data_IF_212537471455
#
_entry.id   IF_212537471455
#
_cell.length_a   1.000
_cell.length_b   1.000
_cell.length_c   1.000
_cell.angle_alpha   90.00
_cell.angle_beta   90.00
_cell.angle_gamma   90.00
#
_symmetry.space_group_name_H-M   'P 1'
#
loop_
_entity.id
_entity.type
_entity.pdbx_description
1 polymer ?
#
# COMPACT_ATOMS: atom_id res chain seq x y z
N UNK A 1 -14.27 8.46 13.55
CA UNK A 1 -13.02 7.80 14.43
C UNK A 1 -13.09 6.44 14.54
N UNK A 2 -12.14 5.95 14.06
CA UNK A 2 -12.02 4.40 14.31
C UNK A 2 -11.26 4.16 15.81
N UNK A 3 -11.81 3.56 16.49
CA UNK A 3 -10.63 3.21 18.03
C UNK A 3 -9.61 2.40 17.45
N UNK A 4 -8.61 2.39 18.21
CA UNK A 4 -7.58 1.48 18.06
C UNK A 4 -7.79 0.33 18.69
N UNK A 5 -7.31 -0.77 18.33
CA UNK A 5 -8.19 -2.54 18.57
C UNK A 5 -6.56 -2.88 19.60
N UNK A 6 -7.39 -3.87 20.60
CA UNK A 6 -6.80 -4.41 21.59
C UNK A 6 -6.93 -5.71 21.48
N UNK A 7 -8.14 -6.31 21.23
CA UNK A 7 -8.23 -7.92 20.80
C UNK A 7 -8.48 -8.25 19.52
N UNK A 8 -8.03 -9.14 19.24
CA UNK A 8 -8.15 -10.07 17.47
C UNK A 8 -9.53 -9.79 17.31
N UNK A 9 -10.28 -9.83 18.06
CA UNK A 9 -11.90 -10.06 16.57
C UNK A 9 -11.56 -8.39 16.78
N UNK A 10 -11.15 -7.18 17.14
CA UNK A 10 -11.40 -5.92 16.85
C UNK A 10 -10.26 -5.13 15.85
N UNK A 11 -9.01 -6.11 15.78
CA UNK A 11 -8.04 -6.34 14.67
C UNK A 11 -9.10 -6.99 13.23
N UNK A 12 -9.48 -8.07 13.81
CA UNK A 12 -9.85 -8.46 12.23
C UNK A 12 -11.25 -8.15 11.53
N UNK A 13 -11.73 -7.07 12.40
CA UNK A 13 -12.78 -6.39 12.00
C UNK A 13 -11.99 -4.89 10.77
N UNK A 14 -10.88 -4.17 11.79
CA UNK A 14 -10.65 -3.35 11.50
C UNK A 14 -9.93 -3.53 10.00
N UNK A 15 -9.35 -4.79 9.80
CA UNK A 15 -8.28 -5.48 8.86
C UNK A 15 -9.77 -5.36 7.79
N UNK A 16 -11.02 -5.77 7.96
CA UNK A 16 -11.59 -5.78 7.05
C UNK A 16 -12.39 -4.40 6.55
N UNK A 17 -12.45 -3.60 7.53
CA UNK A 17 -12.42 -1.89 7.08
C UNK A 17 -11.36 -1.23 5.75
N UNK A 18 -10.32 -1.63 6.28
CA UNK A 18 -9.05 -1.15 5.29
C UNK A 18 -8.75 -2.03 4.11
N UNK A 19 -9.11 -3.52 3.93
CA UNK A 19 -8.99 -4.21 2.87
C UNK A 19 -10.13 -3.18 1.76
N UNK A 20 -11.12 -3.11 2.50
CA UNK A 20 -12.64 -2.36 1.85
C UNK A 20 -12.17 -0.88 1.32
N UNK A 21 -10.81 -0.24 1.71
CA UNK A 21 -10.53 1.23 1.30
C UNK A 21 -11.48 1.88 1.43
N UNK A 22 -12.33 2.12 1.90
CA UNK A 22 -13.40 3.25 2.59
C UNK A 22 -13.23 4.23 3.32
N UNK A 23 -12.04 3.84 4.75
CA UNK A 23 -11.62 4.85 5.51
C UNK A 23 -10.25 4.64 5.65
N UNK A 24 -9.34 5.03 4.79
CA UNK A 24 -7.63 4.43 4.86
C UNK A 24 -7.62 4.87 6.17
N UNK A 25 -7.60 6.53 5.69
CA UNK A 25 -6.68 7.46 6.84
C UNK A 25 -7.27 6.92 8.62
N UNK A 26 -8.41 6.90 8.74
CA UNK A 26 -8.68 6.10 10.05
C UNK A 26 -8.49 5.10 10.32
N UNK A 27 -8.26 4.10 9.35
CA UNK A 27 -8.12 2.47 9.63
C UNK A 27 -6.86 2.63 9.99
N UNK A 28 -6.01 3.25 8.84
CA UNK A 28 -4.07 3.58 9.23
C UNK A 28 -4.19 3.66 10.78
N UNK A 29 -4.35 4.91 10.76
CA UNK A 29 -4.23 5.70 11.85
C UNK A 29 -4.72 4.76 13.42
N UNK A 30 -5.99 3.89 13.53
CA UNK A 30 -6.18 2.64 14.39
C UNK A 30 -5.26 1.44 14.57
N UNK A 31 -4.79 1.20 13.27
CA UNK A 31 -4.40 0.09 13.34
C UNK A 31 -2.68 0.40 13.88
N UNK A 32 -2.19 1.97 13.33
CA UNK A 32 -0.93 1.74 14.33
C UNK A 32 -1.06 2.45 15.78
N UNK A 33 -2.04 2.73 15.84
CA UNK A 33 -2.08 2.73 17.36
C UNK A 33 -3.15 1.83 18.10
N UNK A 34 -3.28 0.31 17.34
CA UNK A 34 -3.76 -0.55 18.33
C UNK A 34 -2.58 -1.15 18.94
N UNK A 35 -2.88 -2.32 19.95
CA UNK A 35 -1.95 -3.30 20.55
C UNK A 35 -2.31 -4.99 20.35
N UNK A 36 -1.34 -5.42 20.34
CA UNK A 36 -1.54 -6.69 19.97
C UNK A 36 -0.63 -7.50 21.14
N UNK A 37 -1.47 -8.88 21.69
CA UNK A 37 -1.02 -10.00 22.23
C UNK A 37 -0.19 -10.53 22.00
N UNK A 38 0.91 -10.95 21.59
CA UNK A 38 1.73 -11.77 21.25
C UNK A 38 2.02 -13.63 21.84
N UNK A 39 0.78 -14.00 21.10
CA UNK A 39 0.96 -15.34 22.04
C UNK A 39 0.90 -16.64 20.69
N UNK A 40 1.19 -17.81 20.85
CA UNK A 40 1.50 -18.95 20.04
C UNK A 40 0.06 -18.95 19.38
N UNK A 41 -0.15 -19.06 18.04
CA UNK A 41 -1.21 -19.12 17.49
C UNK A 41 -2.25 -17.61 17.10
N UNK A 42 -2.69 -16.99 18.08
CA UNK A 42 -2.77 -15.37 17.85
C UNK A 42 -1.71 -15.25 16.31
N UNK A 43 -0.28 -14.89 16.77
CA UNK A 43 0.11 -13.80 16.25
C UNK A 43 0.25 -14.77 14.29
N UNK A 44 0.43 -15.77 13.44
CA UNK A 44 0.72 -16.40 12.76
C UNK A 44 -0.87 -16.30 12.42
N UNK A 45 -2.09 -16.45 13.35
CA UNK A 45 -3.32 -15.71 12.49
C UNK A 45 -3.95 -14.37 11.99
N UNK A 46 -2.83 -13.35 13.60
CA UNK A 46 -3.06 -12.64 12.26
C UNK A 46 -2.11 -12.09 11.14
N UNK A 47 -0.39 -12.22 11.31
CA UNK A 47 0.12 -12.10 10.18
C UNK A 47 -0.16 -12.52 8.83
N UNK A 48 -1.25 -14.03 9.13
CA UNK A 48 -1.78 -13.99 7.77
C UNK A 48 -3.18 -13.08 7.42
N UNK A 49 -4.09 -12.26 8.50
CA UNK A 49 -4.86 -11.64 7.68
C UNK A 49 -4.64 -10.52 7.27
N UNK A 50 -3.31 -9.89 8.07
CA UNK A 50 -2.89 -8.89 7.71
C UNK A 50 -2.44 -9.12 6.08
N UNK A 51 -1.63 -9.77 5.92
CA UNK A 51 -0.97 -10.22 4.29
C UNK A 51 -1.97 -10.12 3.65
N UNK A 52 -3.20 -10.71 3.77
CA UNK A 52 -4.72 -11.24 2.80
C UNK A 52 -5.28 -9.54 3.17
N UNK A 53 -5.34 -8.92 4.14
CA UNK A 53 -6.10 -7.32 3.64
C UNK A 53 -5.10 -6.97 3.11
N UNK A 54 -3.38 -6.81 3.12
CA UNK A 54 -2.56 -5.78 2.52
C UNK A 54 -2.66 -6.34 0.94
N UNK A 55 -2.72 -7.51 0.33
CA UNK A 55 -2.77 -8.30 -0.61
C UNK A 55 -4.27 -7.76 -1.51
N UNK A 56 -5.74 -7.81 -0.80
CA UNK A 56 -6.49 -7.53 -1.32
C UNK A 56 -6.70 -5.85 -1.56
N UNK A 57 -5.57 -5.38 -0.76
CA UNK A 57 -5.99 -3.88 -1.18
C UNK A 57 -5.14 -3.89 -2.34
N UNK A 58 -4.13 -4.14 -2.24
CA UNK A 58 -3.21 -3.92 -3.59
C UNK A 58 -3.65 -4.23 -4.61
N UNK A 59 -4.49 -5.62 -5.46
CA UNK A 59 -5.44 -5.66 -5.87
C UNK A 59 -6.09 -4.53 -6.26
N UNK A 60 -7.09 -4.28 -5.59
CA UNK A 60 -7.88 -3.29 -5.51
C UNK A 60 -7.66 -1.69 -6.18
N UNK A 61 -6.17 -1.37 -5.43
CA UNK A 61 -4.98 -0.42 -6.00
C UNK A 61 -4.81 -0.24 -7.68
N UNK A 62 -4.38 -1.55 -7.80
CA UNK A 62 -3.73 -1.93 -8.82
C UNK A 62 -4.80 -1.90 -10.05
N UNK A 63 -6.24 -2.05 -9.34
CA UNK A 63 -7.38 -2.43 -10.35
C UNK A 63 -8.10 -0.85 -10.99
N UNK A 64 -7.88 -0.15 -10.10
CA UNK A 64 -7.96 1.34 -9.39
C UNK A 64 -6.53 2.05 -10.57
N UNK A 65 -5.71 1.66 -10.93
CA UNK A 65 -4.36 2.54 -11.07
C UNK A 65 -4.89 2.00 -12.58
N UNK A 66 -5.00 0.90 -12.93
CA UNK A 66 -5.34 0.61 -14.62
C UNK A 66 -6.48 1.10 -14.90
N UNK A 67 -7.34 1.66 -14.58
CA UNK A 67 -8.05 2.21 -15.20
C UNK A 67 -7.90 3.61 -14.93
N UNK A 68 -7.34 4.40 -13.65
CA UNK A 68 -6.75 5.79 -14.06
C UNK A 68 -6.23 6.16 -15.13
N UNK A 69 -5.02 5.01 -15.63
CA UNK A 69 -4.31 5.40 -16.61
C UNK A 69 -4.80 4.97 -18.05
N UNK A 70 -6.08 4.06 -17.94
CA UNK A 70 -6.90 3.90 -19.47
C UNK A 70 -7.56 5.24 -19.58
N UNK A 71 -8.19 5.74 -18.46
CA UNK A 71 -8.70 7.26 -18.94
C UNK A 71 -8.14 8.35 -18.69
N UNK A 72 -7.04 8.18 -19.16
CA UNK A 72 -5.81 9.41 -18.97
C UNK A 72 -5.43 10.02 -20.24
N UNK A 73 -5.71 11.19 -20.79
CA UNK A 73 -5.67 11.48 -22.40
C UNK A 73 -4.85 13.06 -22.17
N UNK A 74 -3.93 13.24 -21.45
CA UNK A 74 -3.21 13.92 -21.43
C UNK A 74 -1.83 13.06 -20.16
N UNK A 75 -0.93 14.52 -20.28
CA UNK A 75 -0.03 14.13 -19.56
C UNK A 75 -0.13 14.03 -18.00
N UNK A 76 -0.80 15.38 -17.67
CA UNK A 76 -1.05 15.68 -16.30
C UNK A 76 -1.68 14.37 -15.59
N UNK A 77 -2.83 14.05 -16.74
CA UNK A 77 -3.70 12.57 -16.24
C UNK A 77 -2.65 11.73 -15.61
N UNK A 78 -1.62 11.71 -16.34
CA UNK A 78 -0.93 10.42 -16.16
C UNK A 78 -0.21 10.89 -15.14
N UNK A 79 0.46 11.86 -14.84
CA UNK A 79 0.97 12.32 -13.71
C UNK A 79 0.09 12.32 -12.64
N UNK A 80 -0.99 12.66 -12.18
CA UNK A 80 -1.67 12.55 -11.26
C UNK A 80 -2.45 11.01 -10.94
N UNK A 81 -2.25 9.84 -11.92
CA UNK A 81 -2.57 8.57 -11.67
C UNK A 81 -1.44 7.93 -11.55
N UNK A 82 -0.13 8.41 -11.61
CA UNK A 82 1.09 7.72 -11.26
C UNK A 82 1.35 8.57 -9.71
N UNK A 83 0.96 9.61 -9.45
CA UNK A 83 1.41 10.18 -7.97
C UNK A 83 -0.09 9.85 -6.97
N UNK A 84 -1.11 9.23 -7.74
CA UNK A 84 -2.28 8.72 -7.24
C UNK A 84 -1.74 7.19 -6.18
N UNK A 85 -1.36 6.33 -7.44
CA UNK A 85 -0.61 5.42 -7.13
C UNK A 85 0.20 5.01 -6.01
N UNK A 86 1.33 6.23 -6.30
CA UNK A 86 2.49 6.44 -4.97
C UNK A 86 1.91 6.45 -3.45
N UNK A 87 0.43 7.44 -3.88
CA UNK A 87 0.26 7.60 -2.37
C UNK A 87 -0.80 6.54 -1.96
N UNK A 88 -1.32 5.51 -2.27
CA UNK A 88 -1.70 4.54 -2.36
C UNK A 88 -1.03 3.52 -1.42
N UNK A 89 0.30 3.09 -2.79
CA UNK A 89 1.07 2.43 -1.72
C UNK A 89 2.17 2.56 -0.49
N UNK A 90 1.75 4.17 -0.34
CA UNK A 90 2.35 4.64 0.77
C UNK A 90 1.58 4.66 2.19
N UNK A 91 0.45 4.80 1.93
CA UNK A 91 -1.07 3.98 2.59
C UNK A 91 -0.92 2.29 3.04
N UNK A 92 -0.44 1.65 2.14
CA UNK A 92 -0.52 0.06 2.27
C UNK A 92 1.15 0.38 2.88
N UNK A 93 1.93 0.57 2.95
CA UNK A 93 3.28 0.63 3.70
C UNK A 93 3.32 1.42 5.27
N UNK A 94 2.31 1.91 5.34
CA UNK A 94 1.94 2.31 6.82
C UNK A 94 1.62 1.48 7.49
N UNK A 95 0.31 0.80 6.65
CA UNK A 95 -0.66 -0.06 7.25
C UNK A 95 0.23 -1.67 7.72
N UNK A 96 1.13 -1.60 6.73
CA UNK A 96 2.48 -2.77 7.19
C UNK A 96 2.91 -2.42 8.19
N UNK A 97 4.03 -1.29 8.15
CA UNK A 97 4.20 -0.54 9.63
C UNK A 97 4.23 -0.30 10.74
N UNK A 98 3.62 -1.76 11.52
CA UNK A 98 2.43 -1.63 12.62
C UNK A 98 3.60 -1.73 14.04
N UNK A 99 3.48 -0.69 14.68
CA UNK A 99 4.58 -0.65 16.38
C UNK A 99 4.09 -2.53 16.85
N UNK A 100 3.00 -2.41 16.83
CA UNK A 100 2.84 -3.73 17.70
C UNK A 100 3.02 -4.79 17.00
N UNK A 101 3.87 -4.88 16.15
CA UNK A 101 4.33 -6.28 15.00
C UNK A 101 5.74 -6.57 15.92
N UNK A 102 6.40 -7.86 16.20
CA UNK A 102 7.68 -7.75 16.16
C UNK A 102 8.58 -7.70 14.85
N UNK A 103 9.19 -7.30 15.17
CA UNK A 103 10.62 -6.70 14.09
C UNK A 103 10.36 -7.40 12.94
N UNK A 104 10.69 -8.56 13.03
CA UNK A 104 10.82 -9.50 11.99
C UNK A 104 9.55 -9.87 11.10
N UNK A 105 8.40 -9.57 11.57
CA UNK A 105 6.92 -9.89 10.93
C UNK A 105 6.65 -8.15 10.40
N UNK A 106 7.34 -7.23 10.64
CA UNK A 106 7.28 -5.95 10.72
C UNK A 106 7.84 -5.38 9.27
N UNK A 107 9.08 -6.29 9.31
CA UNK A 107 9.87 -6.19 8.19
C UNK A 107 9.34 -6.85 7.02
N UNK A 108 9.16 -8.10 7.19
CA UNK A 108 8.34 -8.78 6.41
C UNK A 108 7.22 -8.34 5.61
N UNK A 109 6.49 -7.61 6.61
CA UNK A 109 4.87 -7.43 5.96
C UNK A 109 5.56 -5.73 5.16
N UNK A 110 6.75 -5.20 5.54
CA UNK A 110 6.74 -3.93 4.40
C UNK A 110 7.77 -4.29 3.43
N UNK A 111 8.23 -5.70 3.54
CA UNK A 111 9.11 -6.02 2.36
C UNK A 111 8.24 -6.70 1.20
N UNK A 112 7.15 -6.92 1.36
CA UNK A 112 5.63 -7.26 0.87
C UNK A 112 4.96 -6.24 -0.20
N UNK A 113 4.88 -4.94 0.64
CA UNK A 113 4.62 -3.69 0.01
C UNK A 113 5.39 -3.29 -0.77
N UNK A 114 6.79 -3.44 -0.46
CA UNK A 114 7.89 -2.42 -1.49
C UNK A 114 7.88 -3.48 -2.80
N UNK A 115 7.61 -4.90 -2.44
CA UNK A 115 8.09 -5.89 -3.68
C UNK A 115 6.84 -5.21 -4.84
N UNK A 116 5.54 -5.17 -3.76
CA UNK A 116 4.06 -5.01 -4.74
C UNK A 116 4.60 -3.57 -5.93
N UNK A 117 4.81 -2.72 -4.77
CA UNK A 117 5.55 -1.13 -5.66
C UNK A 117 6.35 -1.17 -6.48
N UNK A 118 7.54 -1.67 -6.18
CA UNK A 118 8.63 -2.68 -7.24
C UNK A 118 8.41 -3.27 -8.89
N UNK A 119 7.55 -3.96 -8.56
CA UNK A 119 6.76 -4.73 -9.67
C UNK A 119 5.81 -4.21 -10.18
N UNK A 120 5.04 -2.82 -9.89
CA UNK A 120 4.39 -2.12 -10.49
C UNK A 120 5.59 -1.16 -11.71
N UNK A 121 5.92 -0.58 -10.68
CA UNK A 121 6.99 0.74 -11.42
C UNK A 121 7.51 0.04 -12.48
N UNK A 122 8.41 -1.63 -12.65
CA UNK A 122 8.95 -2.23 -13.15
C UNK A 122 8.00 -2.25 -14.82
N UNK A 123 6.97 -3.11 -14.46
CA UNK A 123 5.79 -3.28 -15.31
C UNK A 123 5.55 -1.63 -16.00
N UNK A 124 5.48 -0.42 -15.75
CA UNK A 124 4.89 0.77 -15.80
C UNK A 124 6.54 1.15 -16.56
N UNK A 125 7.73 0.72 -16.31
CA UNK A 125 9.08 1.30 -16.68
C UNK A 125 8.88 0.46 -18.89
N UNK A 126 8.63 -1.08 -18.21
CA UNK A 126 8.59 -1.89 -19.85
C UNK A 126 7.59 -1.49 -20.31
N UNK A 127 6.34 -1.44 -20.09
CA UNK A 127 5.41 -0.93 -20.95
C UNK A 127 5.74 0.79 -21.75
N UNK A 128 6.60 1.97 -20.68
CA UNK A 128 6.70 2.83 -21.35
C UNK A 128 7.76 3.33 -22.54
N UNK A 129 8.37 1.60 -22.66
CA UNK A 129 9.41 1.73 -23.80
C UNK A 129 8.68 1.63 -25.13
N UNK A 130 7.57 1.20 -24.82
CA UNK A 130 6.71 0.99 -26.47
C UNK A 130 6.58 2.37 -26.68
N UNK A 131 6.64 3.55 -26.17
CA UNK A 131 5.99 4.93 -26.59
C UNK A 131 7.43 5.48 -27.15
N UNK A 132 7.51 5.89 -28.46
CA UNK A 132 8.21 5.93 -29.65
C UNK A 132 8.78 7.53 -29.68
N UNK A 133 8.15 8.83 -28.75
CA UNK A 133 8.45 9.32 -28.35
C UNK A 133 9.52 9.74 -27.11
N UNK A 134 9.33 8.61 -26.20
CA UNK A 134 10.32 8.65 -25.04
C UNK A 134 9.78 9.35 -23.80
N UNK A 135 8.34 9.84 -23.90
CA UNK A 135 8.03 11.00 -23.13
C UNK A 135 7.36 10.02 -21.88
N UNK A 136 7.04 8.99 -21.99
CA UNK A 136 6.27 8.20 -20.84
C UNK A 136 7.70 7.44 -20.12
N UNK A 137 8.52 7.47 -21.05
CA UNK A 137 9.69 7.16 -20.36
C UNK A 137 9.84 8.25 -19.00
N UNK A 138 10.15 8.90 -19.77
CA UNK A 138 10.53 10.22 -18.75
C UNK A 138 9.46 10.57 -17.61
N UNK A 139 8.04 10.51 -18.02
CA UNK A 139 7.20 10.68 -16.92
C UNK A 139 7.02 9.21 -15.90
N UNK A 140 7.36 7.89 -16.29
CA UNK A 140 7.54 6.77 -14.87
C UNK A 140 8.53 7.37 -14.15
N UNK A 141 9.42 7.61 -14.60
CA UNK A 141 11.11 7.67 -13.86
C UNK A 141 10.70 9.27 -13.22
N UNK A 142 10.43 10.19 -13.34
CA UNK A 142 10.27 11.62 -12.72
C UNK A 142 9.29 11.02 -11.73
N UNK A 143 8.12 10.61 -11.93
CA UNK A 143 6.79 10.21 -11.31
C UNK A 143 6.95 8.58 -10.76
N UNK A 144 7.79 7.95 -10.01
CA UNK A 144 7.72 6.52 -9.74
C UNK A 144 6.87 6.15 -8.84
N UNK A 145 6.23 5.13 -8.56
CA UNK A 145 5.27 4.54 -8.18
C UNK A 145 5.65 3.67 -6.66
N UNK A 146 6.80 3.84 -6.69
CA UNK A 146 7.54 2.49 -5.23
C UNK A 146 8.11 3.41 -4.60
N UNK A 147 8.14 4.70 -4.04
CA UNK A 147 9.24 5.65 -3.31
C UNK A 147 8.27 5.66 -1.79
N UNK A 148 8.36 5.30 -0.89
CA UNK A 148 7.46 4.70 -0.53
C UNK A 148 7.70 5.37 1.14
N UNK A 149 8.93 4.92 1.26
CA UNK A 149 9.52 6.16 2.48
C UNK A 149 8.99 7.68 2.31
N UNK A 150 8.62 7.49 3.30
CA UNK A 150 8.56 8.84 3.70
C UNK A 150 9.72 9.85 4.33
N UNK A 151 10.57 10.41 3.96
CA UNK A 151 11.35 11.12 4.25
C UNK A 151 11.33 11.60 5.69
N UNK A 152 11.42 11.56 6.92
CA UNK A 152 11.41 12.04 7.77
C UNK A 152 11.87 13.04 7.84
N UNK A 153 10.72 14.28 7.70
CA UNK A 153 11.21 15.69 7.96
C UNK A 153 12.08 15.95 9.17
N UNK A 154 13.18 16.19 8.91
CA UNK A 154 14.53 16.33 9.84
C UNK A 154 14.11 17.47 10.68
#
# INVERSE_FOLDING_TARGET
MIAPPNTYAQWAALLTTFAAGTADEEAVHAMRAGTLVWQSGVAERFTQRLLDALNTRIQKDGDTFSRDLARASAEQDTIAALLAQRRRFRTLYAAADLPALPAETRKETIAAVQTAADRTQESLEASAKTDRTGRMSALVRSHRVNVLETEASS
#
